data_IF_770363723859
#
_entry.id   IF_770363723859
#
_cell.length_a   1.000
_cell.length_b   1.000
_cell.length_c   1.000
_cell.angle_alpha   90.00
_cell.angle_beta   90.00
_cell.angle_gamma   90.00
#
_symmetry.space_group_name_H-M   'P 1'
#
loop_
_entity.id
_entity.type
_entity.pdbx_description
1 polymer ?
#
# COMPACT_ATOMS: atom_id res chain seq x y z
N UNK A 1 -7.82 10.53 -44.47
CA UNK A 1 -8.55 8.12 -44.11
C UNK A 1 -7.90 8.32 -42.90
N UNK A 2 -6.38 8.68 -42.40
CA UNK A 2 -5.97 7.59 -41.39
C UNK A 2 -6.91 8.06 -39.88
N UNK A 3 -6.40 9.28 -39.53
CA UNK A 3 -7.51 9.67 -38.10
C UNK A 3 -9.13 9.46 -38.55
N UNK A 4 -9.41 9.22 -39.48
CA UNK A 4 -11.03 9.26 -39.56
C UNK A 4 -11.16 7.66 -38.96
N UNK A 5 -9.89 6.87 -39.17
CA UNK A 5 -10.19 5.25 -38.70
C UNK A 5 -10.08 5.34 -36.82
N UNK A 6 -9.07 6.16 -36.58
CA UNK A 6 -8.32 6.13 -35.37
C UNK A 6 -9.28 7.36 -34.54
N UNK A 7 -10.15 8.16 -35.03
CA UNK A 7 -11.22 8.40 -34.49
C UNK A 7 -12.89 7.42 -34.40
N UNK A 8 -12.65 6.92 -35.07
CA UNK A 8 -13.76 5.75 -35.63
C UNK A 8 -13.73 4.46 -34.12
N UNK A 9 -12.13 4.19 -34.11
CA UNK A 9 -12.12 3.31 -33.55
C UNK A 9 -12.11 3.66 -31.48
N UNK A 10 -11.67 5.16 -31.63
CA UNK A 10 -11.59 5.77 -29.87
C UNK A 10 -12.85 5.80 -29.83
N UNK A 11 -14.08 6.33 -30.99
CA UNK A 11 -15.43 6.76 -30.43
C UNK A 11 -16.15 5.19 -29.96
N UNK A 12 -15.89 3.67 -30.34
CA UNK A 12 -16.19 2.52 -30.52
C UNK A 12 -15.89 1.78 -28.77
N UNK A 13 -14.62 2.70 -28.39
CA UNK A 13 -14.02 2.12 -27.08
C UNK A 13 -14.83 2.16 -25.57
N UNK A 14 -15.07 1.42 -25.46
CA UNK A 14 -16.04 1.46 -24.04
C UNK A 14 -14.75 0.97 -22.99
N UNK A 15 -15.44 1.00 -21.63
CA UNK A 15 -14.89 0.43 -20.43
C UNK A 15 -14.54 -1.07 -20.73
N UNK A 16 -15.19 -1.87 -21.07
CA UNK A 16 -15.81 -3.41 -21.31
C UNK A 16 -14.07 -3.67 -22.82
N UNK A 17 -13.99 -2.80 -23.54
CA UNK A 17 -14.08 -2.72 -24.96
C UNK A 17 -12.81 -1.69 -25.35
N UNK A 18 -11.96 -1.60 -24.61
CA UNK A 18 -10.53 -1.51 -25.26
C UNK A 18 -9.77 -1.99 -25.58
N UNK A 19 -9.59 -1.47 -27.32
CA UNK A 19 -8.91 -2.39 -28.07
C UNK A 19 -7.87 -1.63 -28.48
N UNK A 20 -6.79 -2.69 -28.95
CA UNK A 20 -5.74 -1.58 -29.24
C UNK A 20 -5.71 -1.54 -30.92
N UNK A 21 -5.03 -0.38 -31.17
CA UNK A 21 -4.73 0.52 -32.48
C UNK A 21 -3.76 -0.47 -33.47
N UNK A 22 -4.49 -1.42 -34.35
CA UNK A 22 -2.94 -2.06 -35.06
C UNK A 22 -2.03 -0.55 -36.43
N UNK A 23 -0.86 -0.77 -35.53
CA UNK A 23 -0.07 -0.17 -36.76
C UNK A 23 -0.23 -0.65 -38.11
N UNK A 24 -0.24 -1.55 -38.03
CA UNK A 24 -0.14 -2.07 -39.58
C UNK A 24 -0.89 -1.36 -40.81
N UNK A 25 -2.18 -0.56 -40.25
CA UNK A 25 -3.18 -0.17 -41.58
C UNK A 25 -2.87 1.34 -41.57
N UNK A 26 -2.00 1.88 -40.71
CA UNK A 26 -1.42 3.16 -40.59
C UNK A 26 -0.24 3.36 -41.44
N UNK A 27 -0.32 4.81 -41.83
CA UNK A 27 1.27 5.65 -42.30
C UNK A 27 2.38 5.55 -41.28
N UNK A 28 3.77 5.35 -41.33
CA UNK A 28 4.64 5.44 -40.51
C UNK A 28 4.78 6.40 -39.53
N UNK A 29 4.26 7.94 -40.15
CA UNK A 29 3.68 9.24 -39.26
C UNK A 29 2.77 9.11 -38.08
N UNK A 30 2.03 7.95 -38.07
CA UNK A 30 1.00 7.95 -37.20
C UNK A 30 1.37 7.01 -36.16
N UNK A 31 2.54 6.34 -36.19
CA UNK A 31 3.00 5.08 -35.25
C UNK A 31 3.11 5.84 -34.20
N UNK A 32 3.66 6.68 -33.82
CA UNK A 32 4.02 6.84 -32.35
C UNK A 32 2.85 7.41 -31.52
N UNK A 33 1.94 8.25 -32.52
CA UNK A 33 0.53 8.85 -31.87
C UNK A 33 -0.39 7.28 -31.21
N UNK A 34 0.26 6.32 -32.35
CA UNK A 34 -1.26 5.38 -32.20
C UNK A 34 -0.25 4.43 -30.78
N UNK A 35 1.44 4.48 -30.44
CA UNK A 35 1.91 3.72 -29.22
C UNK A 35 1.32 4.75 -28.33
N UNK A 36 1.46 6.36 -28.47
CA UNK A 36 0.97 6.62 -27.17
C UNK A 36 -0.75 6.34 -26.64
N UNK A 37 -1.52 6.37 -27.51
CA UNK A 37 -2.80 5.91 -27.46
C UNK A 37 -2.93 4.38 -26.73
N UNK A 38 -2.31 3.91 -27.37
CA UNK A 38 -2.40 2.15 -26.93
C UNK A 38 -1.42 2.08 -25.37
N UNK A 39 -0.74 2.67 -25.30
CA UNK A 39 -0.17 2.86 -23.65
C UNK A 39 -1.69 3.18 -22.76
N UNK A 40 -1.91 4.24 -23.17
CA UNK A 40 -3.33 4.93 -22.43
C UNK A 40 -4.13 4.41 -22.34
N UNK A 41 -5.01 3.17 -23.38
CA UNK A 41 -4.85 2.36 -23.27
C UNK A 41 -4.95 1.09 -22.41
N UNK A 42 -3.79 0.36 -22.42
CA UNK A 42 -3.12 -0.42 -21.61
C UNK A 42 -3.64 0.28 -20.03
N UNK A 43 -3.24 1.62 -19.69
CA UNK A 43 -3.41 1.91 -18.36
C UNK A 43 -4.65 2.16 -17.70
N UNK A 44 -5.32 2.50 -18.49
CA UNK A 44 -7.33 2.53 -17.97
C UNK A 44 -7.24 1.13 -18.10
N UNK A 45 -7.11 -0.02 -18.81
CA UNK A 45 -7.35 -1.06 -19.14
C UNK A 45 -6.98 -1.94 -17.68
N UNK A 46 -5.68 -1.84 -17.30
CA UNK A 46 -5.19 -2.69 -16.05
C UNK A 46 -6.15 -1.45 -14.81
N UNK A 47 -6.12 -0.33 -14.83
CA UNK A 47 -6.95 0.70 -13.66
C UNK A 47 -8.35 0.07 -13.42
N UNK A 48 -8.97 -0.34 -14.60
CA UNK A 48 -10.36 -1.16 -14.29
C UNK A 48 -9.88 -2.47 -13.70
N UNK A 49 -9.53 -2.66 -14.19
CA UNK A 49 -9.46 -4.32 -14.13
C UNK A 49 -8.71 -4.37 -12.12
N UNK A 50 -7.94 -3.19 -12.22
CA UNK A 50 -7.80 -3.27 -10.73
C UNK A 50 -8.48 -2.98 -9.72
N UNK A 51 -9.39 -1.79 -9.95
CA UNK A 51 -10.86 -1.09 -9.38
C UNK A 51 -11.96 -2.15 -9.42
N UNK A 52 -11.93 -3.32 -9.96
CA UNK A 52 -12.76 -4.49 -10.28
C UNK A 52 -12.71 -5.32 -9.34
N UNK A 53 -11.33 -6.20 -9.03
CA UNK A 53 -10.75 -7.08 -8.61
C UNK A 53 -10.86 -6.32 -7.28
N UNK A 54 -10.41 -5.25 -6.76
CA UNK A 54 -10.47 -4.19 -5.51
C UNK A 54 -11.59 -4.62 -4.82
N UNK A 55 -13.14 -4.00 -5.86
CA UNK A 55 -14.61 -4.39 -4.96
C UNK A 55 -15.03 -5.86 -4.87
N UNK A 56 -14.78 -6.79 -5.50
CA UNK A 56 -14.63 -8.09 -5.43
C UNK A 56 -14.17 -8.53 -4.07
N UNK A 57 -12.76 -8.52 -3.94
CA UNK A 57 -12.17 -8.79 -2.94
C UNK A 57 -12.24 -8.20 -1.55
N UNK A 58 -13.34 -6.68 -1.76
CA UNK A 58 -13.50 -5.63 -0.47
C UNK A 58 -14.80 -6.78 -0.01
N UNK A 59 -15.70 -7.13 -1.15
CA UNK A 59 -16.92 -7.32 -0.82
C UNK A 59 -16.97 -9.03 -0.19
N UNK A 60 -15.80 -9.81 -1.01
CA UNK A 60 -15.58 -11.35 0.11
C UNK A 60 -15.11 -10.87 1.44
N UNK A 61 -14.02 -9.92 1.39
CA UNK A 61 -13.94 -9.98 2.77
C UNK A 61 -14.71 -9.35 3.62
N UNK A 62 -15.74 -8.74 3.39
CA UNK A 62 -17.12 -7.88 4.24
C UNK A 62 -17.80 -8.78 4.52
N UNK A 63 -17.85 -9.71 3.72
CA UNK A 63 -18.91 -10.82 3.82
C UNK A 63 -18.61 -12.10 5.26
N UNK A 64 -17.22 -12.35 5.40
CA UNK A 64 -16.72 -13.29 5.94
C UNK A 64 -17.42 -12.95 7.54
N UNK A 65 -16.79 -11.40 8.55
CA UNK A 65 -17.09 -10.92 9.09
C UNK A 65 -18.47 -11.43 9.49
N UNK A 66 -19.27 -10.61 8.77
CA UNK A 66 -21.01 -10.76 8.90
C UNK A 66 -21.58 -12.16 8.76
N UNK A 67 -21.22 -12.96 7.96
CA UNK A 67 -21.35 -14.46 7.98
C UNK A 67 -20.98 -14.87 9.93
N UNK A 68 -20.11 -15.06 9.95
CA UNK A 68 -19.41 -15.32 11.60
C UNK A 68 -20.33 -14.68 12.67
N UNK A 69 -20.74 -13.64 12.42
CA UNK A 69 -21.35 -12.52 13.49
C UNK A 69 -22.57 -13.28 13.60
N UNK A 70 -23.23 -13.20 12.10
CA UNK A 70 -24.27 -13.77 12.27
C UNK A 70 -24.92 -15.56 12.92
N UNK A 71 -24.12 -16.26 12.54
CA UNK A 71 -23.77 -17.67 12.57
C UNK A 71 -24.00 -17.76 14.26
N UNK A 72 -22.70 -17.16 14.85
CA UNK A 72 -22.76 -16.94 16.65
C UNK A 72 -23.79 -16.13 17.08
N UNK A 73 -24.67 -15.10 16.81
CA UNK A 73 -25.76 -14.55 17.32
C UNK A 73 -26.56 -15.61 17.25
N UNK A 74 -26.98 -16.46 15.76
CA UNK A 74 -28.14 -17.25 15.62
C UNK A 74 -27.93 -18.34 16.74
N UNK A 75 -27.00 -19.10 16.82
CA UNK A 75 -26.83 -20.40 17.66
C UNK A 75 -26.84 -19.45 18.98
N UNK A 76 -26.49 -18.65 19.48
CA UNK A 76 -26.87 -18.35 20.89
C UNK A 76 -27.89 -17.50 21.24
N UNK A 77 -29.01 -17.65 20.22
CA UNK A 77 -30.21 -17.28 20.72
C UNK A 77 -31.45 -18.36 20.34
N UNK A 78 -30.63 -19.67 20.00
CA UNK A 78 -31.50 -20.89 19.75
C UNK A 78 -32.21 -21.61 20.70
N UNK A 79 -31.42 -21.07 22.24
CA UNK A 79 -31.91 -21.82 23.49
C UNK A 79 -31.11 -20.65 24.72
N UNK A 80 -31.81 -20.50 25.87
CA UNK A 80 -31.33 -19.40 26.95
C UNK A 80 -30.25 -20.78 26.87
N UNK A 81 -28.96 -19.33 27.17
CA UNK A 81 -27.66 -19.29 27.50
C UNK A 81 -27.01 -18.52 28.93
N UNK A 82 -25.90 -19.41 29.65
CA UNK A 82 -25.60 -18.66 30.73
C UNK A 82 -25.05 -17.44 29.99
N UNK A 83 -24.84 -16.08 31.21
CA UNK A 83 -24.44 -14.81 30.89
C UNK A 83 -23.42 -14.62 29.93
N UNK A 84 -21.76 -15.23 30.40
CA UNK A 84 -20.76 -15.54 29.60
C UNK A 84 -20.80 -15.52 28.19
N UNK A 85 -21.73 -16.36 27.71
CA UNK A 85 -22.04 -16.61 27.06
C UNK A 85 -22.38 -16.10 25.46
N UNK A 86 -23.02 -15.20 26.47
CA UNK A 86 -23.70 -13.53 25.89
C UNK A 86 -22.94 -12.54 25.45
N UNK A 87 -22.29 -12.45 26.72
CA UNK A 87 -20.96 -11.77 26.46
C UNK A 87 -20.01 -12.00 25.74
N UNK A 88 -19.45 -13.31 25.60
CA UNK A 88 -18.80 -13.72 24.49
C UNK A 88 -19.15 -13.52 23.30
N UNK A 89 -20.73 -13.34 22.61
CA UNK A 89 -21.04 -13.74 21.01
C UNK A 89 -21.26 -12.19 21.11
N UNK A 90 -21.10 -11.44 22.26
CA UNK A 90 -21.21 -9.83 21.82
C UNK A 90 -19.71 -9.47 21.77
N UNK A 91 -18.94 -9.82 22.27
CA UNK A 91 -17.54 -9.21 22.39
C UNK A 91 -17.34 -9.88 21.19
N UNK A 92 -17.07 -10.78 20.73
CA UNK A 92 -16.81 -11.57 18.70
C UNK A 92 -17.27 -10.47 18.03
N UNK A 93 -19.13 -9.92 18.32
CA UNK A 93 -19.64 -9.22 17.43
C UNK A 93 -19.11 -7.77 17.73
N UNK A 94 -18.52 -6.81 18.20
CA UNK A 94 -17.85 -5.70 18.23
C UNK A 94 -16.23 -5.81 17.68
N UNK A 95 -15.60 -7.15 17.98
CA UNK A 95 -14.24 -7.17 17.50
C UNK A 95 -14.42 -7.56 15.79
N UNK A 96 -15.43 -8.19 15.27
CA UNK A 96 -15.58 -8.18 13.78
C UNK A 96 -15.90 -6.88 13.01
N UNK A 97 -16.80 -6.23 13.83
CA UNK A 97 -16.93 -4.17 13.60
C UNK A 97 -15.64 -4.07 13.48
N UNK A 98 -15.30 -4.05 14.29
CA UNK A 98 -13.74 -3.28 14.59
C UNK A 98 -13.07 -3.56 13.06
N UNK A 99 -12.76 -4.96 13.27
CA UNK A 99 -12.18 -5.65 11.60
C UNK A 99 -12.88 -4.87 10.27
N UNK A 100 -14.13 -4.94 10.46
CA UNK A 100 -14.64 -4.53 9.24
C UNK A 100 -14.34 -2.54 9.09
N UNK A 101 -14.45 -2.30 10.15
CA UNK A 101 -14.38 -0.32 10.31
C UNK A 101 -12.79 -0.16 10.02
N UNK A 102 -12.10 -1.10 10.34
CA UNK A 102 -10.71 -0.94 9.58
C UNK A 102 -10.44 -1.46 7.82
N UNK A 103 -11.26 -1.94 7.43
CA UNK A 103 -11.06 -2.45 5.99
C UNK A 103 -11.64 -1.43 5.32
N UNK A 104 -12.82 -0.62 5.98
CA UNK A 104 -13.65 0.33 4.80
C UNK A 104 -12.20 1.60 5.24
N UNK A 105 -11.79 1.83 6.41
CA UNK A 105 -10.80 2.88 6.61
C UNK A 105 -9.87 2.93 5.50
N UNK A 106 -9.66 1.61 5.38
CA UNK A 106 -8.66 1.36 4.10
C UNK A 106 -8.80 1.17 2.78
N UNK A 107 -10.12 0.67 2.65
CA UNK A 107 -10.24 1.14 0.98
C UNK A 107 -11.04 2.66 0.89
N UNK A 108 -11.21 3.68 2.30
CA UNK A 108 -11.42 5.07 1.35
C UNK A 108 -10.19 5.39 1.88
N UNK A 109 -9.21 5.15 1.76
CA UNK A 109 -7.53 5.65 1.95
C UNK A 109 -6.85 5.22 0.50
N UNK A 110 -7.63 4.53 -0.26
CA UNK A 110 -6.88 4.21 -1.48
C UNK A 110 -7.90 5.45 -2.63
N UNK A 111 -9.30 5.58 -2.50
CA UNK A 111 -9.58 7.20 -2.98
C UNK A 111 -8.73 8.09 -2.22
N UNK A 112 -8.22 8.56 -1.08
CA UNK A 112 -7.36 9.20 -1.02
C UNK A 112 -6.33 9.21 -1.56
N UNK A 113 -5.84 8.26 -1.41
CA UNK A 113 -4.19 8.24 -2.63
C UNK A 113 -4.19 8.63 -3.73
N UNK A 114 -5.22 8.48 -4.82
CA UNK A 114 -5.88 8.93 -5.67
C UNK A 114 -5.61 10.70 -5.76
N UNK A 115 -6.70 10.97 -5.18
CA UNK A 115 -6.70 12.41 -4.58
C UNK A 115 -5.23 13.41 -4.25
N UNK A 116 -4.43 12.49 -3.61
CA UNK A 116 -3.35 12.77 -3.07
C UNK A 116 -2.16 13.25 -4.10
N UNK A 117 -2.30 12.65 -5.48
CA UNK A 117 -1.19 12.73 -6.57
C UNK A 117 -1.36 14.43 -6.61
N UNK A 118 -2.71 15.08 -6.55
CA UNK A 118 -2.68 16.36 -6.89
C UNK A 118 -2.14 17.30 -6.20
N UNK A 119 -1.77 17.13 -5.02
CA UNK A 119 -1.48 17.80 -3.71
C UNK A 119 -0.10 18.59 -4.13
N UNK A 120 -0.03 19.70 -3.87
CA UNK A 120 1.28 20.37 -3.95
C UNK A 120 2.24 19.85 -3.21
N UNK A 121 3.71 19.62 -3.91
CA UNK A 121 4.82 19.13 -2.89
C UNK A 121 4.97 20.32 -1.87
N UNK A 122 5.61 19.84 -0.97
CA UNK A 122 6.16 20.78 0.57
C UNK A 122 7.26 20.03 0.48
N UNK A 123 8.07 21.65 0.64
CA UNK A 123 9.44 21.53 0.59
C UNK A 123 9.90 21.33 2.66
N UNK A 124 10.75 19.83 3.04
CA UNK A 124 10.78 19.65 4.24
C UNK A 124 11.90 19.24 4.64
N UNK A 125 12.47 18.87 5.53
CA UNK A 125 13.71 18.27 6.17
C UNK A 125 13.29 16.85 6.01
N UNK A 126 13.84 16.36 5.00
CA UNK A 126 12.98 14.62 4.99
C UNK A 126 13.87 13.66 6.14
N UNK A 127 15.18 14.46 7.01
CA UNK A 127 15.55 13.78 8.30
C UNK A 127 14.87 13.62 9.26
N UNK A 128 14.83 15.10 9.11
CA UNK A 128 13.83 15.45 10.56
C UNK A 128 12.37 14.91 10.43
N UNK A 129 11.84 14.95 9.75
CA UNK A 129 10.27 14.33 9.10
C UNK A 129 10.39 13.13 9.98
N UNK A 130 11.47 12.04 9.04
CA UNK A 130 11.25 10.69 9.45
C UNK A 130 11.60 10.60 10.93
N UNK A 131 12.70 11.64 11.82
CA UNK A 131 12.97 11.30 12.77
C UNK A 131 11.80 11.48 14.08
N UNK A 132 11.16 12.87 13.36
CA UNK A 132 9.83 12.97 14.24
C UNK A 132 8.58 11.99 13.94
N UNK A 133 8.14 11.17 13.19
CA UNK A 133 7.60 10.04 12.60
C UNK A 133 8.35 8.55 13.50
N UNK A 134 9.52 8.38 13.55
CA UNK A 134 10.08 7.21 14.69
C UNK A 134 10.04 7.49 15.92
N UNK A 135 10.06 8.88 16.36
CA UNK A 135 9.40 8.74 17.54
C UNK A 135 7.56 8.80 17.85
N UNK A 136 6.62 9.15 17.11
CA UNK A 136 5.57 8.75 17.13
C UNK A 136 5.06 6.89 17.09
N UNK A 137 5.68 6.07 16.21
CA UNK A 137 5.69 4.87 16.24
C UNK A 137 6.63 3.88 17.08
N UNK A 138 7.25 4.88 18.17
CA UNK A 138 7.83 4.34 19.54
C UNK A 138 6.87 3.95 20.16
N UNK A 139 5.93 5.56 20.15
CA UNK A 139 4.83 5.00 21.20
C UNK A 139 3.74 4.28 20.97
N UNK A 140 3.43 3.99 19.44
CA UNK A 140 2.89 2.41 19.31
C UNK A 140 2.80 1.25 19.45
N UNK A 141 4.43 1.48 19.40
CA UNK A 141 5.00 -0.41 19.90
C UNK A 141 5.27 -0.56 20.92
N UNK A 142 5.01 0.70 22.73
CA UNK A 142 5.66 0.69 23.87
C UNK A 142 4.91 -0.76 23.93
N UNK A 143 3.40 -0.79 23.94
CA UNK A 143 2.57 -2.44 24.30
C UNK A 143 3.84 -3.92 24.08
N UNK A 144 4.31 -3.75 22.99
CA UNK A 144 5.19 -4.48 22.64
C UNK A 144 6.85 -4.71 22.68
N UNK A 145 6.93 -4.20 23.47
CA UNK A 145 8.27 -3.45 24.21
C UNK A 145 9.30 -3.30 22.56
N UNK A 146 8.71 -2.94 21.31
CA UNK A 146 9.72 -2.99 20.24
C UNK A 146 10.63 -1.79 20.30
N UNK A 147 11.78 -2.07 19.88
CA UNK A 147 12.78 -0.63 20.39
C UNK A 147 12.97 -0.17 18.87
N UNK A 148 12.81 1.25 18.07
CA UNK A 148 12.60 1.37 17.09
C UNK A 148 13.66 2.55 17.37
N UNK A 149 14.94 2.10 15.86
CA UNK A 149 15.75 2.76 16.06
C UNK A 149 15.83 4.15 14.90
N UNK A 150 16.41 4.47 14.63
CA UNK A 150 15.96 5.73 13.02
C UNK A 150 17.64 5.89 13.38
N UNK A 151 18.13 5.41 11.65
CA UNK A 151 19.87 6.18 11.29
C UNK A 151 19.61 6.91 9.74
N UNK A 152 20.70 7.77 9.85
CA UNK A 152 20.33 8.49 8.66
C UNK A 152 22.38 8.81 8.09
N UNK A 153 23.11 9.15 6.62
CA UNK A 153 23.86 8.60 6.33
C UNK A 153 23.93 10.18 6.02
N UNK A 154 22.72 11.61 6.38
CA UNK A 154 23.50 13.05 6.39
C UNK A 154 22.83 13.46 7.67
N UNK A 155 23.02 14.73 8.05
CA UNK A 155 22.01 15.32 9.02
C UNK A 155 21.03 16.02 8.59
N UNK A 156 20.86 16.43 7.48
CA UNK A 156 20.09 17.39 6.90
C UNK A 156 19.49 16.88 5.31
N UNK A 157 18.27 16.85 4.97
CA UNK A 157 17.65 16.53 3.68
C UNK A 157 16.49 17.31 3.13
N UNK A 158 17.22 18.35 2.61
CA UNK A 158 15.69 19.37 2.17
C UNK A 158 15.32 18.80 0.81
N UNK A 159 14.24 18.66 0.53
CA UNK A 159 13.50 18.06 -0.92
C UNK A 159 12.07 18.52 -0.59
N UNK A 160 11.66 18.71 -1.84
CA UNK A 160 10.12 18.79 -2.07
C UNK A 160 9.54 17.78 -2.30
N UNK A 161 8.49 17.28 -1.49
CA UNK A 161 7.63 15.95 -1.67
C UNK A 161 6.29 16.09 -1.50
N UNK A 162 5.45 14.94 -1.58
CA UNK A 162 3.84 14.86 -1.30
C UNK A 162 3.99 13.93 -0.18
N UNK A 163 3.66 15.17 0.93
CA UNK A 163 3.79 14.37 2.31
C UNK A 163 2.68 13.82 2.69
N UNK A 164 1.68 13.76 2.17
CA UNK A 164 0.58 12.52 2.10
C UNK A 164 1.16 10.79 1.67
N UNK A 165 1.25 11.13 0.67
CA UNK A 165 1.75 10.22 -0.44
C UNK A 165 3.09 9.32 0.54
N UNK A 166 4.12 10.13 0.63
CA UNK A 166 5.18 9.44 1.43
C UNK A 166 4.58 8.88 3.08
N UNK A 167 3.77 9.66 3.74
CA UNK A 167 3.49 9.21 5.29
C UNK A 167 2.81 8.15 4.45
N UNK A 168 2.02 7.29 3.83
CA UNK A 168 1.33 6.36 3.55
C UNK A 168 2.29 5.28 3.25
N UNK A 169 3.34 5.32 2.55
CA UNK A 169 4.14 4.63 2.52
C UNK A 169 4.94 3.95 3.78
N UNK A 170 5.63 4.84 4.37
CA UNK A 170 6.48 4.78 5.90
C UNK A 170 5.55 3.97 6.70
N UNK A 171 4.15 4.95 6.97
CA UNK A 171 2.90 4.51 8.16
C UNK A 171 2.88 2.68 7.88
N UNK A 172 3.04 2.45 6.29
CA UNK A 172 2.23 0.90 6.24
C UNK A 172 3.52 0.07 6.44
N UNK A 173 4.68 0.50 6.27
CA UNK A 173 5.71 -0.14 6.09
C UNK A 173 6.34 -0.25 7.87
N UNK A 174 5.96 0.58 8.34
CA UNK A 174 6.38 0.27 9.92
C UNK A 174 5.39 -0.59 10.57
N UNK A 175 4.01 0.08 10.19
CA UNK A 175 3.07 -0.87 10.74
C UNK A 175 3.01 -2.23 10.50
N UNK A 176 3.17 -2.51 9.42
CA UNK A 176 3.80 -4.02 9.18
C UNK A 176 5.00 -4.57 10.22
N UNK A 177 5.86 -4.08 10.31
CA UNK A 177 7.14 -4.18 10.61
C UNK A 177 6.73 -4.01 12.29
N UNK A 178 6.24 -3.38 12.84
CA UNK A 178 5.61 -3.30 14.42
C UNK A 178 4.37 -4.67 14.64
N UNK A 179 3.63 -5.27 14.01
CA UNK A 179 2.91 -6.11 13.71
C UNK A 179 2.94 -7.55 13.53
N UNK A 180 4.36 -7.68 12.54
CA UNK A 180 4.62 -8.97 12.16
C UNK A 180 6.75 -9.08 13.33
N UNK A 181 7.27 -8.12 13.60
CA UNK A 181 8.11 -8.03 14.64
C UNK A 181 7.50 -8.81 16.12
N UNK A 182 8.13 -9.86 16.81
CA UNK A 182 7.69 -10.35 18.16
C UNK A 182 8.08 -9.01 19.16
N UNK A 183 7.81 -9.74 20.07
CA UNK A 183 8.05 -8.83 21.65
C UNK A 183 9.39 -8.38 21.59
N UNK A 184 9.94 -7.51 22.39
CA UNK A 184 11.03 -7.58 22.79
C UNK A 184 12.35 -6.98 21.55
N UNK A 185 12.08 -7.06 20.59
CA UNK A 185 12.91 -7.25 19.08
C UNK A 185 12.84 -5.36 18.95
N UNK A 186 13.54 -5.51 17.74
CA UNK A 186 14.06 -4.07 16.72
C UNK A 186 13.74 -3.88 15.67
N UNK A 187 13.39 -3.08 15.34
CA UNK A 187 13.02 -2.35 13.95
C UNK A 187 13.88 -0.95 13.91
N UNK A 188 14.49 -0.95 12.83
CA UNK A 188 15.38 0.29 12.18
C UNK A 188 14.66 0.67 10.83
N UNK A 189 14.62 2.19 11.17
CA UNK A 189 14.26 2.73 9.65
C UNK A 189 15.97 3.60 9.47
N UNK A 190 15.98 3.50 8.29
CA UNK A 190 17.32 3.94 7.55
C UNK A 190 17.12 4.97 6.30
N UNK A 191 17.29 6.16 6.78
CA UNK A 191 17.79 7.03 5.55
C UNK A 191 19.08 6.83 4.88
N UNK A 192 19.26 6.86 3.50
CA UNK A 192 20.53 6.82 3.11
C UNK A 192 20.35 7.71 1.66
N UNK A 193 21.04 8.83 1.45
CA UNK A 193 21.45 9.94 0.47
C UNK A 193 22.35 9.24 -0.61
N UNK A 194 22.22 9.28 -1.82
CA UNK A 194 23.06 8.90 -2.88
C UNK A 194 22.86 10.13 -3.53
N UNK A 195 23.69 10.53 -4.65
CA UNK A 195 24.04 10.91 -6.08
C UNK A 195 22.66 10.95 -6.66
N UNK A 196 21.93 10.33 -6.52
CA UNK A 196 21.18 9.75 -8.04
C UNK A 196 19.37 9.48 -6.88
N UNK A 197 19.76 8.77 -5.54
CA UNK A 197 18.62 8.42 -5.05
C UNK A 197 18.42 8.66 -3.69
N UNK A 198 17.42 8.46 -3.52
CA UNK A 198 16.80 8.73 -1.87
C UNK A 198 16.59 7.43 -1.44
N UNK A 199 17.29 6.61 0.03
CA UNK A 199 15.91 5.51 -0.22
C UNK A 199 16.26 5.09 1.33
N UNK A 200 14.89 4.83 1.45
CA UNK A 200 14.55 4.71 3.22
C UNK A 200 14.15 3.23 3.13
N UNK A 201 14.40 2.47 4.16
CA UNK A 201 14.60 1.35 5.01
C UNK A 201 13.70 1.08 5.70
N UNK A 202 12.94 -0.03 6.06
CA UNK A 202 12.42 -0.25 7.63
C UNK A 202 12.72 -1.65 7.29
N UNK A 203 13.94 -1.85 8.24
CA UNK A 203 14.70 -3.10 8.83
C UNK A 203 13.39 -3.78 9.99
N UNK A 204 13.02 -5.29 9.77
CA UNK A 204 12.47 -5.65 11.25
C UNK A 204 13.17 -7.22 11.67
N UNK A 205 12.78 -7.56 12.86
CA UNK A 205 13.09 -8.90 13.09
C UNK A 205 12.14 -9.99 13.17
N UNK A 206 10.98 -9.67 12.38
CA UNK A 206 9.62 -10.58 12.43
C UNK A 206 9.87 -11.86 11.43
N UNK A 207 8.99 -12.65 11.39
CA UNK A 207 8.80 -14.20 10.89
C UNK A 207 9.53 -14.23 9.33
N UNK A 208 9.73 -12.89 8.45
CA UNK A 208 10.42 -13.02 7.19
C UNK A 208 8.98 -13.07 5.96
N UNK A 209 9.69 -13.48 4.81
CA UNK A 209 8.30 -13.53 3.93
C UNK A 209 8.21 -14.67 2.74
N UNK A 210 7.22 -14.71 2.09
CA UNK A 210 7.75 -15.66 0.84
C UNK A 210 7.83 -15.08 -0.02
N UNK A 211 9.07 -14.58 -0.87
CA UNK A 211 9.40 -13.85 -2.14
C UNK A 211 8.22 -14.09 -2.91
N UNK A 212 7.71 -15.67 -3.29
CA UNK A 212 7.16 -16.30 -4.39
C UNK A 212 5.96 -15.70 -4.77
N UNK A 213 5.42 -14.92 -3.74
CA UNK A 213 3.76 -14.24 -3.45
C UNK A 213 3.89 -12.51 -3.48
N UNK A 214 3.60 -12.06 -4.42
CA UNK A 214 3.33 -10.67 -4.28
C UNK A 214 2.16 -10.16 -3.13
N UNK A 215 3.31 -9.58 -2.27
CA UNK A 215 2.51 -9.25 -1.13
C UNK A 215 1.86 -7.92 -1.12
N UNK A 216 2.02 -7.21 -2.39
CA UNK A 216 1.86 -6.00 -2.52
C UNK A 216 0.80 -5.75 -3.57
N UNK A 217 0.21 -7.40 -3.89
CA UNK A 217 -1.48 -7.38 -4.41
C UNK A 217 -2.38 -7.38 -3.49
N UNK A 218 -3.33 -6.40 -3.26
CA UNK A 218 -4.60 -6.53 -3.11
C UNK A 218 -5.13 -7.75 -2.03
N UNK A 219 -5.45 -7.62 -0.43
CA UNK A 219 -5.54 -8.61 0.61
C UNK A 219 -4.99 -9.52 0.26
N UNK A 220 -3.81 -9.79 -0.04
CA UNK A 220 -2.52 -10.59 -0.03
C UNK A 220 -2.50 -10.74 1.41
N UNK A 221 -2.01 -11.61 2.38
CA UNK A 221 -1.50 -12.05 3.84
C UNK A 221 -1.24 -13.06 3.81
N UNK A 222 0.17 -12.76 5.23
CA UNK A 222 1.05 -13.87 5.39
C UNK A 222 0.73 -14.31 6.44
N UNK A 223 0.11 -15.73 6.09
CA UNK A 223 -0.43 -16.53 7.40
C UNK A 223 -1.57 -16.22 7.84
N UNK A 224 -2.48 -16.53 9.24
CA UNK A 224 -3.65 -16.23 9.94
C UNK A 224 -3.48 -14.60 10.21
N UNK A 225 -2.61 -13.99 10.22
CA UNK A 225 -2.21 -12.78 11.08
C UNK A 225 -3.99 -11.95 10.60
N UNK A 226 -4.12 -11.18 11.51
CA UNK A 226 -5.27 -10.18 11.45
C UNK A 226 -5.01 -9.04 10.67
N UNK A 227 -5.39 -8.49 10.20
CA UNK A 227 -5.76 -7.59 8.74
C UNK A 227 -6.24 -7.56 8.20
N UNK A 228 -6.11 -6.43 7.16
CA UNK A 228 -7.34 -6.49 5.97
C UNK A 228 -6.38 -6.53 4.57
N UNK A 229 -5.03 -7.02 4.75
CA UNK A 229 -4.01 -7.12 3.64
C UNK A 229 -4.13 -6.26 2.50
N UNK A 230 -4.46 -4.98 2.74
CA UNK A 230 -4.15 -3.51 1.80
C UNK A 230 -3.08 -2.72 2.09
N UNK A 231 -2.41 -2.83 3.36
CA UNK A 231 -1.39 -1.58 3.60
C UNK A 231 -0.27 -1.81 2.60
N UNK A 232 0.35 -3.00 2.36
CA UNK A 232 1.51 -2.99 1.51
C UNK A 232 0.98 -2.48 -0.03
N UNK A 233 -0.24 -2.67 -0.32
CA UNK A 233 -0.94 -2.07 -1.81
C UNK A 233 -1.18 -0.43 -1.73
N UNK A 234 -1.66 -0.52 -0.47
CA UNK A 234 -1.35 1.42 -0.24
C UNK A 234 0.03 1.50 -1.08
N UNK A 235 0.73 1.38 -0.10
CA UNK A 235 1.80 1.48 0.14
C UNK A 235 2.93 1.58 -1.60
N UNK A 236 2.32 0.75 -2.33
CA UNK A 236 3.09 0.99 -3.49
C UNK A 236 2.50 1.72 -4.73
N UNK A 237 0.98 2.18 -4.54
CA UNK A 237 0.27 3.20 -5.49
C UNK A 237 0.50 4.15 -4.95
N UNK A 238 0.81 4.22 -3.70
CA UNK A 238 1.33 5.86 -3.04
C UNK A 238 2.95 6.12 -3.50
N UNK A 239 3.88 4.89 -3.52
CA UNK A 239 4.59 5.01 -4.07
C UNK A 239 4.64 5.15 -5.90
N UNK A 240 4.14 4.45 -6.43
CA UNK A 240 3.59 4.76 -7.73
C UNK A 240 3.45 6.14 -8.35
N UNK A 241 2.41 6.76 -7.39
CA UNK A 241 2.41 8.01 -7.50
C UNK A 241 3.31 9.55 -7.50
N UNK A 242 4.13 9.05 -6.43
CA UNK A 242 5.61 9.53 -6.09
C UNK A 242 6.72 9.35 -7.31
N UNK A 243 5.90 8.45 -8.42
CA UNK A 243 7.29 8.10 -9.24
C UNK A 243 8.44 7.06 -8.44
N UNK A 244 8.24 6.77 -7.16
CA UNK A 244 9.11 6.06 -6.37
C UNK A 244 9.29 4.42 -6.61
N UNK A 245 10.12 3.94 -5.92
CA UNK A 245 10.05 2.33 -6.20
C UNK A 245 9.74 1.73 -4.60
N UNK A 246 9.32 0.93 -4.75
CA UNK A 246 9.17 -0.37 -3.55
C UNK A 246 9.31 -1.62 -3.80
N UNK A 247 10.02 -1.85 -2.16
CA UNK A 247 10.26 -3.57 -2.95
C UNK A 247 10.34 -4.07 -0.97
N UNK A 248 10.01 -5.01 -1.41
CA UNK A 248 9.99 -6.11 0.21
C UNK A 248 11.03 -7.00 0.17
N UNK A 249 11.91 -7.75 0.81
CA UNK A 249 12.95 -9.08 0.55
C UNK A 249 13.23 -8.87 2.33
N UNK A 250 13.53 -10.26 1.92
CA UNK A 250 14.04 -10.99 3.45
C UNK A 250 15.32 -10.26 3.91
N UNK A 251 15.63 -10.53 5.22
CA UNK A 251 17.12 -9.70 5.54
C UNK A 251 18.10 -10.97 5.22
N UNK A 252 19.28 -10.26 4.03
CA UNK A 252 20.42 -10.99 3.64
C UNK A 252 21.63 -10.76 5.17
N UNK A 253 21.26 -10.56 6.39
CA UNK A 253 22.60 -10.87 7.70
C UNK A 253 22.32 -12.15 7.96
N UNK A 254 21.53 -13.14 7.64
CA UNK A 254 21.30 -14.33 8.34
C UNK A 254 20.63 -14.27 9.81
N UNK A 255 19.97 -13.17 9.79
CA UNK A 255 18.54 -13.06 10.37
C UNK A 255 17.23 -13.16 10.23
N UNK A 256 16.61 -13.24 11.15
CA UNK A 256 15.28 -13.57 10.51
C UNK A 256 14.41 -12.10 10.05
N UNK A 257 13.45 -11.89 9.58
CA UNK A 257 12.94 -10.15 9.16
C UNK A 257 12.87 -10.21 7.96
N UNK A 258 12.03 -9.19 7.60
CA UNK A 258 12.35 -8.21 6.19
C UNK A 258 13.00 -6.99 6.44
N UNK A 259 13.23 -6.57 5.07
CA UNK A 259 13.29 -5.41 4.67
C UNK A 259 12.35 -4.61 3.60
N UNK A 260 11.61 -3.98 4.24
CA UNK A 260 10.93 -3.02 3.51
C UNK A 260 11.49 -1.52 2.68
N UNK A 261 11.84 -1.64 1.61
CA UNK A 261 12.02 -0.27 1.15
C UNK A 261 12.00 0.43 0.03
N UNK A 262 11.64 1.74 0.13
CA UNK A 262 11.25 3.35 -1.18
C UNK A 262 12.51 3.24 -1.49
N UNK A 263 12.88 3.64 -2.71
CA UNK A 263 13.62 4.39 -3.77
C UNK A 263 12.97 5.91 -4.11
N UNK A 264 13.02 6.92 -4.01
CA UNK A 264 12.91 8.02 -4.54
C UNK A 264 14.63 8.83 -5.62
N UNK A 265 14.04 9.25 -5.97
CA UNK A 265 14.59 10.19 -7.66
C UNK A 265 15.56 11.34 -6.22
N UNK A 266 16.47 11.46 -6.29
CA UNK A 266 17.35 12.60 -5.71
C UNK A 266 17.12 13.66 -6.82
N UNK A 267 15.87 14.47 -6.24
CA UNK A 267 15.37 15.92 -6.86
C UNK A 267 15.75 16.89 -6.33
N UNK A 268 16.76 17.25 -5.27
CA UNK A 268 17.17 17.77 -4.47
C UNK A 268 18.42 18.90 -4.98
N UNK A 269 17.81 19.62 -5.41
CA UNK A 269 19.36 21.24 -5.70
C UNK A 269 20.38 21.13 -4.69
N UNK A 270 20.98 21.09 -5.25
CA UNK A 270 22.17 21.22 -4.53
C UNK A 270 22.17 22.67 -4.16
N UNK A 271 22.01 23.27 -2.82
CA UNK A 271 22.37 24.24 -2.33
C UNK A 271 23.72 24.91 -2.07
N UNK A 272 24.16 25.15 -3.24
CA UNK A 272 25.50 25.66 -3.02
C UNK A 272 26.11 27.07 -2.25
#
# INVERSE_FOLDING_TARGET
KPIIQINKKLANMDENSLSQIDKKDLPIEFHSLANSINSLTNRIETYVKFKKELFIGAAHELKTPLAVMKLKNEVTLKKKREIEQYEEALSLTVKQIDEMNKMISSILDIGRTEGAQFEQTTDLDLVEYIKKKANDYRMLSAQKNIIITFFSNINHLHTSIQVTLFNQILQNFVQNAIKFTPNEKSIAIRLRKTKEEIIITVTDEGIGIDEKVDLFAPFKRIGNQSGVGLGLFLARNAADALRAKVTLENRKDGKSGCVAKVVLNNTSKEIN
#
